data_IF_561701625187
#
_entry.id   IF_561701625187
#
_cell.length_a   1.000
_cell.length_b   1.000
_cell.length_c   1.000
_cell.angle_alpha   90.00
_cell.angle_beta   90.00
_cell.angle_gamma   90.00
#
_symmetry.space_group_name_H-M   'P 1'
#
loop_
_entity.id
_entity.type
_entity.pdbx_description
1 polymer ?
#
# COMPACT_ATOMS: atom_id res chain seq x y z
N UNK A 1 18.26 17.79 -36.43
CA UNK A 1 17.37 18.26 -35.69
C UNK A 1 15.94 17.32 -35.08
N UNK A 2 15.96 16.18 -36.41
CA UNK A 2 14.18 15.47 -36.00
C UNK A 2 14.69 14.59 -35.60
N UNK A 3 15.75 13.99 -34.98
CA UNK A 3 16.58 12.88 -33.94
C UNK A 3 16.14 13.37 -32.53
N UNK A 4 17.13 14.41 -33.05
CA UNK A 4 17.07 14.83 -31.31
C UNK A 4 15.50 15.47 -30.81
N UNK A 5 14.99 15.94 -31.51
CA UNK A 5 13.36 16.09 -30.96
C UNK A 5 12.35 14.59 -30.38
N UNK A 6 12.74 13.72 -31.34
CA UNK A 6 12.65 12.63 -31.14
C UNK A 6 13.24 11.72 -30.12
N UNK A 7 14.32 11.84 -29.11
CA UNK A 7 14.74 11.52 -28.02
C UNK A 7 14.37 12.38 -26.66
N UNK A 8 14.22 13.61 -26.89
CA UNK A 8 13.32 14.26 -26.13
C UNK A 8 11.77 14.13 -25.97
N UNK A 9 11.79 13.91 -26.71
CA UNK A 9 9.91 13.23 -26.70
C UNK A 9 10.18 11.83 -26.06
N UNK A 10 10.68 11.07 -26.34
CA UNK A 10 10.77 9.41 -25.69
C UNK A 10 11.17 9.85 -24.28
N UNK A 11 12.21 10.59 -23.96
CA UNK A 11 12.61 10.88 -22.22
C UNK A 11 11.14 11.65 -21.72
N UNK A 12 10.65 12.50 -22.50
CA UNK A 12 9.39 13.20 -21.22
C UNK A 12 8.35 12.14 -21.32
N UNK A 13 8.40 10.97 -21.89
CA UNK A 13 7.37 9.88 -22.37
C UNK A 13 7.19 8.86 -20.90
N UNK A 14 9.43 8.94 -21.05
CA UNK A 14 9.90 7.71 -19.56
C UNK A 14 9.23 8.71 -18.72
N UNK A 15 9.93 9.67 -18.61
CA UNK A 15 9.37 10.70 -16.98
C UNK A 15 7.74 10.65 -16.56
N UNK A 16 6.76 10.66 -17.74
CA UNK A 16 5.62 10.48 -17.24
C UNK A 16 5.52 9.10 -16.68
N UNK A 17 6.11 7.95 -16.57
CA UNK A 17 5.47 6.98 -16.40
C UNK A 17 5.92 7.40 -14.86
N UNK A 18 4.96 7.82 -13.59
CA UNK A 18 5.99 8.09 -12.28
C UNK A 18 5.29 6.89 -11.62
N UNK A 19 5.99 6.23 -10.97
CA UNK A 19 5.34 5.64 -9.63
C UNK A 19 4.05 5.46 -9.16
N UNK A 20 3.47 6.44 -9.14
CA UNK A 20 1.81 6.77 -8.75
C UNK A 20 1.06 6.15 -9.66
N UNK A 21 1.42 5.92 -10.76
CA UNK A 21 0.71 4.73 -11.78
C UNK A 21 0.83 3.71 -11.26
N UNK A 22 1.63 2.87 -10.51
CA UNK A 22 1.97 1.38 -10.40
C UNK A 22 1.19 1.24 -8.62
N UNK A 23 0.45 1.98 -8.11
CA UNK A 23 -0.26 1.74 -6.96
C UNK A 23 -1.00 2.49 -6.70
N UNK A 24 -2.45 2.41 -6.23
CA UNK A 24 -3.97 3.44 -6.17
C UNK A 24 -3.55 3.72 -4.71
N UNK A 25 -4.07 4.78 -4.22
CA UNK A 25 -4.26 5.14 -2.85
C UNK A 25 -3.09 5.36 -2.01
N UNK A 26 -3.79 5.48 -0.71
CA UNK A 26 -2.59 5.79 0.53
C UNK A 26 -1.30 4.39 0.68
N UNK A 27 -1.76 3.63 0.46
CA UNK A 27 -1.12 2.35 0.74
C UNK A 27 0.34 1.92 -0.26
N UNK A 28 0.14 2.96 -1.58
CA UNK A 28 1.07 2.74 -2.50
C UNK A 28 2.36 3.90 -1.89
N UNK A 29 2.05 5.33 -0.65
CA UNK A 29 2.52 5.81 -0.59
C UNK A 29 3.19 6.00 0.68
N UNK A 30 4.52 6.77 0.30
CA UNK A 30 5.18 6.83 1.61
C UNK A 30 4.95 7.13 3.43
N UNK A 31 5.22 6.46 4.23
CA UNK A 31 4.39 6.49 5.59
C UNK A 31 3.91 8.03 6.04
N UNK A 32 5.27 9.11 5.65
CA UNK A 32 5.03 10.27 5.54
C UNK A 32 3.42 11.13 5.19
N UNK A 33 3.21 10.46 3.67
CA UNK A 33 1.77 10.73 3.04
C UNK A 33 0.69 10.17 4.19
N UNK A 34 1.00 9.03 4.61
CA UNK A 34 -0.12 8.70 5.72
C UNK A 34 -0.21 9.33 6.80
N UNK A 35 0.42 10.00 7.84
CA UNK A 35 0.67 10.44 8.47
C UNK A 35 -0.19 11.57 8.38
N UNK A 36 0.40 12.83 7.48
CA UNK A 36 -0.35 14.00 7.10
C UNK A 36 -1.67 13.54 6.23
N UNK A 37 -1.94 12.37 5.69
CA UNK A 37 -3.64 11.94 5.45
C UNK A 37 -3.96 12.01 6.91
N UNK A 38 -4.04 11.36 7.86
CA UNK A 38 -4.49 10.82 8.44
C UNK A 38 -5.01 11.88 9.51
N UNK A 39 -4.19 12.94 9.28
CA UNK A 39 -4.35 14.35 10.59
C UNK A 39 -5.55 15.49 10.25
N UNK A 40 -5.95 14.71 8.41
CA UNK A 40 -7.33 15.78 7.62
C UNK A 40 -8.36 14.94 7.69
N UNK A 41 -9.84 14.89 8.64
CA UNK A 41 -10.87 14.15 8.54
C UNK A 41 -10.34 13.19 9.10
N UNK A 42 -10.03 12.78 9.88
CA UNK A 42 -9.21 11.43 10.64
C UNK A 42 -10.63 10.07 10.71
N UNK A 43 -11.45 10.31 10.88
CA UNK A 43 -13.07 9.45 10.71
C UNK A 43 -12.79 8.74 9.31
N UNK A 44 -13.33 9.96 8.05
CA UNK A 44 -13.24 9.51 6.88
C UNK A 44 -11.89 8.64 6.30
N UNK A 45 -10.96 9.46 6.97
CA UNK A 45 -9.63 8.83 6.11
C UNK A 45 -9.63 7.44 6.56
N UNK A 46 -9.65 7.13 7.83
CA UNK A 46 -9.88 5.95 8.35
C UNK A 46 -10.60 4.71 7.88
N UNK A 47 -11.87 5.09 7.61
CA UNK A 47 -12.50 4.19 6.93
C UNK A 47 -11.93 4.32 5.45
N UNK A 48 -11.54 5.02 4.87
CA UNK A 48 -10.80 4.73 2.86
C UNK A 48 -9.50 3.96 3.38
N UNK A 49 -8.67 4.06 4.20
CA UNK A 49 -7.60 3.03 4.58
C UNK A 49 -8.07 1.72 5.05
N UNK A 50 -9.24 1.52 5.47
CA UNK A 50 -9.38 0.10 6.51
C UNK A 50 -10.03 -0.65 5.08
N UNK A 51 -10.72 -0.14 4.12
CA UNK A 51 -11.09 -0.62 2.60
C UNK A 51 -9.74 -1.26 2.12
N UNK A 52 -9.18 0.16 1.56
CA UNK A 52 -7.57 -0.37 1.23
C UNK A 52 -6.74 -1.18 1.95
N UNK A 53 -6.88 -1.33 3.04
CA UNK A 53 -5.83 -2.54 3.47
C UNK A 53 -6.69 -3.79 3.64
N UNK A 54 -7.92 -3.84 3.72
CA UNK A 54 -8.83 -4.86 3.19
C UNK A 54 -8.67 -5.19 2.53
N UNK A 55 -8.96 -4.46 0.79
CA UNK A 55 -8.47 -5.08 -0.55
C UNK A 55 -7.46 -5.44 -0.82
N UNK A 56 -5.90 -5.17 -0.34
CA UNK A 56 -4.41 -4.97 0.14
C UNK A 56 -4.51 -7.21 0.12
N UNK A 57 -4.84 -6.97 1.48
CA UNK A 57 -4.88 -8.32 2.06
C UNK A 57 -5.45 -9.20 1.58
N UNK A 58 -6.59 -8.90 1.06
CA UNK A 58 -7.61 -9.96 0.21
C UNK A 58 -6.74 -10.28 -1.46
N UNK A 59 -6.17 -9.25 -1.99
CA UNK A 59 -5.01 -9.71 -2.92
C UNK A 59 -4.01 -10.55 -3.04
N UNK A 60 -3.43 -10.32 -1.62
CA UNK A 60 -2.44 -10.98 -0.99
C UNK A 60 -2.54 -12.42 -0.97
N UNK A 61 -3.57 -12.83 -0.32
CA UNK A 61 -4.21 -14.11 0.02
C UNK A 61 -4.83 -14.46 -1.91
N UNK A 62 -5.01 -13.79 -2.65
CA UNK A 62 -5.96 -14.47 -4.07
C UNK A 62 -4.34 -15.14 -5.03
N UNK A 63 -3.10 -14.03 -4.39
CA UNK A 63 -1.86 -14.68 -4.96
C UNK A 63 -1.65 -15.91 -4.18
N UNK A 64 -1.29 -16.28 -3.20
CA UNK A 64 -1.85 -17.25 -2.31
C UNK A 64 -2.63 -18.50 -2.98
N UNK A 65 -3.26 -18.14 -3.29
CA UNK A 65 -4.85 -19.41 -3.38
C UNK A 65 -3.66 -19.65 -5.13
N UNK A 66 -3.75 -19.04 -5.84
CA UNK A 66 -2.86 -18.89 -7.49
C UNK A 66 -1.82 -20.25 -7.30
N UNK A 67 -0.92 -19.80 -6.02
CA UNK A 67 0.07 -20.83 -6.10
C UNK A 67 -0.49 -21.63 -5.00
N UNK A 68 -1.12 -22.04 -4.80
CA UNK A 68 -1.69 -23.78 -4.07
C UNK A 68 -1.09 -23.56 -2.77
N UNK A 69 -0.59 -22.08 -1.89
CA UNK A 69 -0.34 -21.96 -0.57
C UNK A 69 -1.65 -22.25 0.17
N UNK A 70 -1.67 -21.81 1.54
CA UNK A 70 -2.45 -22.18 2.68
C UNK A 70 -3.18 -20.58 2.59
N UNK A 71 -4.37 -19.83 2.67
CA UNK A 71 -4.55 -18.55 3.00
C UNK A 71 -4.49 -18.28 4.46
N UNK A 72 -3.72 -17.20 4.75
CA UNK A 72 -3.57 -16.35 5.78
C UNK A 72 -5.41 -15.37 6.05
N UNK A 73 -4.86 -16.07 7.46
CA UNK A 73 -6.51 -15.26 8.53
C UNK A 73 -6.23 -13.73 8.59
N UNK A 74 -7.34 -13.20 7.66
CA UNK A 74 -7.04 -11.66 7.03
C UNK A 74 -7.52 -11.00 8.15
N UNK A 75 -8.60 -11.76 8.96
CA UNK A 75 -9.94 -11.19 9.92
C UNK A 75 -8.96 -11.43 11.73
N UNK A 76 -7.92 -11.91 11.72
CA UNK A 76 -7.17 -12.53 12.92
C UNK A 76 -7.21 -11.24 13.85
N UNK A 77 -6.54 -9.74 13.18
CA UNK A 77 -6.83 -8.56 13.66
C UNK A 77 -8.11 -7.62 13.26
N UNK A 78 -8.25 -7.32 14.53
CA UNK A 78 -9.35 -5.84 14.05
C UNK A 78 -8.89 -4.61 13.69
N UNK A 79 -9.93 -3.61 12.56
CA UNK A 79 -9.25 -3.01 11.71
C UNK A 79 -9.13 -2.10 12.34
N UNK A 80 -8.91 -2.29 14.02
CA UNK A 80 -8.22 -0.61 14.68
C UNK A 80 -7.54 -1.26 14.75
N UNK A 81 -6.98 -2.18 15.10
CA UNK A 81 -5.25 -3.08 15.54
C UNK A 81 -4.67 -2.54 14.35
N UNK A 82 -4.68 -2.84 12.96
CA UNK A 82 -3.81 -2.83 11.93
C UNK A 82 -3.70 -1.56 11.69
N UNK A 83 -5.15 -0.63 11.96
CA UNK A 83 -4.51 0.93 11.78
C UNK A 83 -3.72 1.75 12.69
N UNK A 84 -3.76 1.29 14.15
CA UNK A 84 -3.32 2.02 14.83
C UNK A 84 -2.04 1.45 14.97
N UNK A 85 -1.47 0.05 14.11
CA UNK A 85 -0.48 -0.81 14.15
C UNK A 85 0.48 0.07 12.85
N UNK A 86 -0.26 0.19 11.54
CA UNK A 86 0.16 1.18 10.52
C UNK A 86 0.87 2.75 10.98
N UNK A 87 0.10 3.13 12.06
CA UNK A 87 0.31 4.88 11.99
C UNK A 87 1.22 4.42 13.17
N UNK A 88 1.42 4.01 13.82
CA UNK A 88 2.55 4.16 14.61
C UNK A 88 4.06 3.89 14.51
N UNK A 89 3.93 2.51 13.46
CA UNK A 89 5.28 2.69 12.92
C UNK A 89 5.42 3.65 11.61
N UNK A 90 4.43 4.09 10.91
CA UNK A 90 5.07 5.06 9.84
C UNK A 90 5.40 5.91 10.55
N UNK A 91 4.62 6.95 12.01
CA UNK A 91 4.93 7.77 12.68
C UNK A 91 6.71 7.72 13.17
N UNK A 92 7.42 6.88 12.96
CA UNK A 92 9.05 6.23 13.28
C UNK A 92 9.54 6.21 12.15
N UNK A 93 8.96 5.68 11.26
CA UNK A 93 9.56 5.44 9.76
C UNK A 93 9.08 5.86 8.69
N UNK A 94 9.04 7.21 8.61
CA UNK A 94 8.55 8.21 6.89
C UNK A 94 8.69 8.25 6.27
N UNK A 95 9.89 7.13 6.13
CA UNK A 95 10.51 7.23 4.35
C UNK A 95 10.17 5.51 3.83
N UNK A 96 9.57 4.77 4.98
CA UNK A 96 9.18 3.56 4.46
C UNK A 96 7.80 4.11 3.57
N UNK A 97 7.11 2.91 2.70
CA UNK A 97 5.89 2.45 2.24
C UNK A 97 4.95 1.57 3.06
N UNK A 98 3.89 2.24 3.33
CA UNK A 98 2.97 1.74 3.52
C UNK A 98 2.51 -0.04 3.27
N UNK A 99 2.63 -0.44 2.10
CA UNK A 99 2.40 -1.85 2.05
C UNK A 99 3.29 -2.57 2.00
N UNK A 100 4.88 -2.23 2.34
CA UNK A 100 5.82 -2.80 2.94
C UNK A 100 5.68 -3.29 4.15
N UNK A 101 5.02 -2.04 4.95
CA UNK A 101 4.77 -2.78 6.18
C UNK A 101 3.37 -3.36 6.70
N UNK A 102 1.87 -3.24 5.31
CA UNK A 102 0.81 -4.55 5.02
C UNK A 102 1.92 -5.84 4.97
N UNK A 103 3.10 -6.18 4.28
CA UNK A 103 3.41 -7.30 3.90
C UNK A 103 3.76 -8.28 4.59
N UNK A 104 4.66 -6.93 5.88
CA UNK A 104 5.38 -7.75 6.76
C UNK A 104 4.06 -8.34 7.45
N UNK A 105 2.85 -7.43 8.02
CA UNK A 105 1.91 -8.13 8.67
C UNK A 105 1.61 -9.06 8.31
N UNK A 106 0.68 -9.27 7.00
CA UNK A 106 0.36 -10.34 6.10
C UNK A 106 1.01 -11.46 6.55
N UNK A 107 2.66 -11.61 6.31
CA UNK A 107 3.59 -13.08 6.64
C UNK A 107 3.08 -13.41 8.40
N UNK A 108 3.05 -12.52 9.03
CA UNK A 108 2.74 -12.59 10.81
C UNK A 108 1.29 -13.42 10.71
N UNK A 109 0.57 -13.49 9.89
CA UNK A 109 -0.81 -13.85 10.10
C UNK A 109 -0.63 -14.82 10.19
N UNK A 110 -1.50 -15.72 11.11
CA UNK A 110 -1.81 -17.56 10.99
C UNK A 110 -2.90 -17.64 9.97
N UNK A 111 -2.76 -19.02 9.22
CA UNK A 111 -3.45 -19.78 8.27
C UNK A 111 -4.57 -19.56 8.35
N UNK A 112 -5.30 -18.93 7.53
CA UNK A 112 -6.95 -19.60 7.58
C UNK A 112 -7.30 -21.21 7.45
N UNK A 113 -8.75 -21.66 8.56
CA UNK A 113 -8.84 -22.63 8.10
C UNK A 113 -9.55 -22.71 6.71
#
# INVERSE_FOLDING_TARGET
MKKLLYIIFLILLFHNTSYSKATWGIIGSKCIKFTEYTIINPEIKKMELNAEIRGFLTALNIVRFKNKEPLKNITHHSEDYIFNFVKGFCKENPDQHVFMLLELLFNDLPNGK
#
